data_IF_051095175464
#
_entry.id   IF_051095175464
#
_cell.length_a   1.000
_cell.length_b   1.000
_cell.length_c   1.000
_cell.angle_alpha   90.00
_cell.angle_beta   90.00
_cell.angle_gamma   90.00
#
_symmetry.space_group_name_H-M   'P 1'
#
loop_
_entity.id
_entity.type
_entity.pdbx_description
1 polymer ?
#
# COMPACT_ATOMS: atom_id res chain seq x y z
N UNK A 1 -26.68 12.37 20.16
CA UNK A 1 -26.06 12.96 19.50
C UNK A 1 -24.71 12.88 19.27
N UNK A 2 -23.83 12.83 20.90
CA UNK A 2 -22.44 12.70 21.08
C UNK A 2 -22.04 11.25 20.63
N UNK A 3 -22.78 10.00 21.14
CA UNK A 3 -21.54 9.21 20.92
C UNK A 3 -21.91 8.46 19.61
N UNK A 4 -22.62 9.19 18.30
CA UNK A 4 -22.20 8.91 16.85
C UNK A 4 -21.42 9.64 16.73
N UNK A 5 -21.44 10.77 16.78
CA UNK A 5 -20.01 11.75 17.13
C UNK A 5 -18.85 11.00 17.20
N UNK A 6 -18.70 9.72 18.36
CA UNK A 6 -17.31 9.29 18.48
C UNK A 6 -17.19 8.12 17.74
N UNK A 7 -18.12 7.51 17.32
CA UNK A 7 -18.24 6.09 16.85
C UNK A 7 -17.98 6.40 14.77
N UNK A 8 -18.15 7.95 14.71
CA UNK A 8 -17.57 8.61 13.79
C UNK A 8 -16.30 9.10 13.35
N UNK A 9 -15.70 9.60 14.30
CA UNK A 9 -14.55 10.33 14.86
C UNK A 9 -13.48 8.57 15.24
N UNK A 10 -13.94 7.73 15.92
CA UNK A 10 -12.99 6.28 15.67
C UNK A 10 -13.06 5.29 14.30
N UNK A 11 -14.15 5.91 13.09
CA UNK A 11 -14.31 5.69 12.12
C UNK A 11 -13.00 5.97 11.38
N UNK A 12 -13.20 7.19 11.13
CA UNK A 12 -11.99 8.30 10.33
C UNK A 12 -10.66 7.97 10.92
N UNK A 13 -10.13 7.54 12.25
CA UNK A 13 -9.33 7.19 12.89
C UNK A 13 -8.64 5.42 12.06
N UNK A 14 -9.58 4.90 12.22
CA UNK A 14 -9.31 3.50 11.38
C UNK A 14 -8.79 3.45 9.91
N UNK A 15 -9.94 4.65 9.09
CA UNK A 15 -9.45 5.18 7.81
C UNK A 15 -7.84 5.37 7.80
N UNK A 16 -7.71 6.06 8.30
CA UNK A 16 -6.49 6.94 8.73
C UNK A 16 -5.16 5.56 8.76
N UNK A 17 -5.29 4.83 9.89
CA UNK A 17 -4.67 3.90 10.02
C UNK A 17 -4.66 2.63 8.64
N UNK A 18 -5.64 2.59 8.23
CA UNK A 18 -5.51 1.77 6.61
C UNK A 18 -5.14 2.41 5.81
N UNK A 19 -5.20 3.88 5.62
CA UNK A 19 -4.89 4.71 4.61
C UNK A 19 -2.71 4.34 4.93
N UNK A 20 -2.37 4.25 6.03
CA UNK A 20 -0.80 4.14 6.17
C UNK A 20 -0.32 2.72 6.54
N UNK A 21 -1.22 1.62 6.41
CA UNK A 21 -0.49 0.78 5.98
C UNK A 21 -0.63 0.22 4.75
N UNK A 22 -1.82 0.37 3.88
CA UNK A 22 -1.52 0.39 2.35
C UNK A 22 -0.43 1.28 1.60
N UNK A 23 -0.35 2.82 2.34
CA UNK A 23 0.92 2.90 1.55
C UNK A 23 2.21 2.10 2.11
N UNK A 24 2.34 1.77 3.01
CA UNK A 24 3.37 1.03 3.74
C UNK A 24 3.50 -0.19 3.14
N UNK A 25 2.64 -1.20 2.89
CA UNK A 25 2.82 -2.56 2.14
C UNK A 25 3.07 -1.93 0.56
N UNK A 26 2.83 -0.77 -0.18
CA UNK A 26 3.02 -0.62 -1.56
C UNK A 26 4.48 -0.33 -1.54
N UNK A 27 4.76 0.12 -0.61
CA UNK A 27 6.28 0.40 -0.23
C UNK A 27 6.93 -0.54 -0.70
N UNK A 28 7.23 -1.51 0.48
CA UNK A 28 7.43 -3.08 0.31
C UNK A 28 7.85 -3.46 -0.79
N UNK A 29 6.65 -3.52 -1.27
CA UNK A 29 5.90 -4.62 -2.79
C UNK A 29 6.83 -3.98 -3.62
N UNK A 30 6.79 -2.42 -4.26
CA UNK A 30 7.32 -1.80 -5.40
C UNK A 30 9.31 -2.01 -4.56
N UNK A 31 10.06 -1.36 -3.11
CA UNK A 31 10.84 -1.68 -2.89
C UNK A 31 11.85 -3.25 -3.53
N UNK A 32 10.68 -4.15 -2.89
CA UNK A 32 10.90 -5.60 -3.41
C UNK A 32 10.83 -5.94 -4.64
N UNK A 33 10.09 -5.91 -5.70
CA UNK A 33 10.26 -5.56 -6.81
C UNK A 33 11.59 -4.48 -7.90
N UNK A 34 11.68 -3.53 -7.67
CA UNK A 34 12.82 -2.70 -7.78
C UNK A 34 13.79 -3.49 -7.85
N UNK A 35 14.21 -4.06 -6.09
CA UNK A 35 15.34 -4.98 -5.94
C UNK A 35 15.36 -6.43 -7.21
N UNK A 36 14.29 -6.78 -7.34
CA UNK A 36 14.07 -8.19 -8.02
C UNK A 36 14.64 -7.86 -9.21
N UNK A 37 14.01 -6.75 -10.36
CA UNK A 37 14.37 -6.06 -11.42
C UNK A 37 16.19 -5.56 -11.42
N UNK A 38 16.70 -5.31 -10.58
CA UNK A 38 18.47 -4.98 -10.61
C UNK A 38 18.59 -6.52 -10.36
N UNK A 39 18.46 -6.79 -9.65
CA UNK A 39 18.67 -8.24 -9.80
C UNK A 39 19.04 -9.19 -11.05
N UNK A 40 17.66 -9.09 -11.59
CA UNK A 40 17.39 -9.97 -12.85
C UNK A 40 17.99 -9.07 -13.90
N UNK A 41 18.50 -7.60 -13.82
CA UNK A 41 19.54 -7.24 -15.07
C UNK A 41 21.05 -7.95 -14.76
N UNK A 42 21.10 -7.89 -13.67
CA UNK A 42 22.54 -8.39 -13.03
C UNK A 42 22.73 -9.65 -14.15
N UNK A 43 22.02 -10.87 -13.96
CA UNK A 43 21.96 -11.74 -13.82
C UNK A 43 21.70 -12.27 -15.66
N UNK A 44 21.18 -11.47 -16.22
CA UNK A 44 21.07 -10.96 -17.64
C UNK A 44 21.97 -10.65 -18.50
N UNK A 45 22.76 -9.82 -17.32
CA UNK A 45 23.96 -9.22 -18.23
C UNK A 45 25.24 -10.53 -18.15
N UNK A 46 25.34 -11.22 -17.40
CA UNK A 46 26.04 -12.11 -17.20
C UNK A 46 26.08 -13.13 -18.11
N UNK A 47 24.57 -13.44 -18.27
CA UNK A 47 24.15 -14.64 -19.12
C UNK A 47 24.50 -14.03 -20.40
N UNK A 48 24.27 -12.76 -21.14
CA UNK A 48 24.61 -12.11 -22.47
C UNK A 48 26.34 -12.70 -22.53
N UNK A 49 27.36 -12.47 -21.34
CA UNK A 49 28.57 -12.34 -21.91
C UNK A 49 28.68 -13.63 -21.78
N UNK A 50 28.14 -14.53 -21.40
CA UNK A 50 28.31 -16.41 -21.76
C UNK A 50 28.41 -16.87 -22.53
N UNK A 51 26.47 -15.97 -23.31
CA UNK A 51 26.84 -16.70 -24.54
C UNK A 51 27.05 -15.70 -25.59
N UNK A 52 28.02 -14.93 -25.34
CA UNK A 52 28.79 -14.12 -26.36
C UNK A 52 30.09 -14.75 -26.65
N UNK A 53 30.61 -15.60 -25.21
CA UNK A 53 32.15 -16.64 -25.29
C UNK A 53 31.50 -18.06 -26.25
N UNK A 54 30.29 -18.64 -26.02
CA UNK A 54 29.60 -19.66 -26.50
C UNK A 54 29.93 -19.55 -27.64
N UNK A 55 29.21 -18.09 -28.32
CA UNK A 55 28.75 -17.68 -29.64
C UNK A 55 30.37 -17.94 -30.54
N UNK A 56 31.04 -17.13 -29.62
CA UNK A 56 32.83 -17.61 -30.48
C UNK A 56 33.46 -18.87 -30.48
N UNK A 57 33.43 -19.62 -29.31
CA UNK A 57 33.45 -21.17 -29.36
C UNK A 57 32.52 -21.91 -30.42
N UNK A 58 31.76 -21.54 -30.82
CA UNK A 58 30.72 -22.29 -31.81
C UNK A 58 31.16 -21.44 -33.26
N UNK A 59 31.61 -20.23 -33.36
CA UNK A 59 32.25 -19.56 -34.78
C UNK A 59 33.66 -20.48 -34.85
N UNK A 60 33.99 -20.84 -33.64
CA UNK A 60 35.85 -20.95 -34.38
C UNK A 60 35.81 -22.77 -34.65
N UNK A 61 34.89 -23.50 -33.84
CA UNK A 61 35.07 -24.83 -33.87
C UNK A 61 33.90 -24.74 -35.32
N UNK A 62 32.92 -23.92 -35.66
CA UNK A 62 32.56 -24.44 -36.96
C UNK A 62 33.61 -24.44 -38.08
N UNK A 63 34.65 -23.28 -38.19
CA UNK A 63 35.66 -22.88 -39.05
C UNK A 63 36.66 -23.95 -38.83
N UNK A 64 36.87 -24.89 -37.76
CA UNK A 64 37.67 -25.97 -37.92
C UNK A 64 36.55 -27.58 -38.21
N UNK A 65 35.36 -27.20 -39.23
CA UNK A 65 34.59 -28.61 -39.52
C UNK A 65 33.87 -29.44 -38.54
N UNK A 66 33.83 -28.89 -37.07
CA UNK A 66 34.00 -29.56 -36.13
C UNK A 66 32.35 -29.13 -35.34
N UNK A 67 31.35 -28.43 -36.09
CA UNK A 67 30.23 -28.16 -35.44
C UNK A 67 29.49 -27.69 -36.29
N UNK A 68 28.05 -27.23 -36.39
CA UNK A 68 27.01 -27.00 -37.75
C UNK A 68 26.98 -25.49 -37.39
N UNK A 69 26.94 -24.73 -38.72
CA UNK A 69 26.31 -23.26 -38.97
C UNK A 69 24.73 -23.13 -38.07
N UNK A 70 24.40 -24.48 -37.77
CA UNK A 70 23.09 -23.94 -37.31
C UNK A 70 23.37 -23.67 -35.85
N UNK A 71 24.34 -24.08 -35.12
CA UNK A 71 25.01 -23.83 -33.60
C UNK A 71 25.36 -22.77 -34.08
N UNK A 72 26.14 -22.03 -34.85
CA UNK A 72 26.42 -20.42 -34.80
C UNK A 72 25.03 -19.67 -35.03
N UNK A 73 24.09 -19.79 -35.81
CA UNK A 73 22.78 -18.94 -36.06
C UNK A 73 22.23 -19.34 -34.38
N UNK A 74 22.18 -20.25 -33.69
CA UNK A 74 21.50 -20.58 -33.05
C UNK A 74 21.80 -19.81 -31.41
N UNK A 75 23.17 -20.00 -31.38
CA UNK A 75 23.67 -18.77 -30.43
C UNK A 75 23.53 -17.26 -30.69
N UNK A 76 23.45 -17.10 -32.04
CA UNK A 76 23.63 -15.97 -32.07
C UNK A 76 21.67 -15.00 -31.96
N UNK A 77 20.91 -15.94 -32.13
CA UNK A 77 19.70 -15.83 -32.36
C UNK A 77 18.79 -15.45 -30.23
N UNK A 78 19.96 -16.58 -29.92
CA UNK A 78 19.66 -16.30 -28.10
C UNK A 78 20.27 -15.35 -27.17
N UNK A 79 21.28 -14.72 -28.04
CA UNK A 79 22.34 -13.49 -27.80
C UNK A 79 21.40 -12.49 -28.02
N UNK A 80 20.26 -12.27 -29.02
CA UNK A 80 19.23 -11.36 -29.78
C UNK A 80 18.29 -10.93 -28.76
N UNK A 81 17.90 -12.25 -28.19
CA UNK A 81 16.74 -12.50 -27.28
C UNK A 81 16.90 -12.03 -26.04
N UNK A 82 18.44 -12.16 -25.56
CA UNK A 82 18.82 -12.04 -24.07
C UNK A 82 18.76 -10.01 -24.11
N UNK A 83 19.02 -9.85 -25.31
CA UNK A 83 19.69 -8.04 -25.23
C UNK A 83 18.05 -7.82 -25.35
N UNK A 84 17.42 -8.30 -26.13
CA UNK A 84 15.97 -7.79 -26.02
C UNK A 84 15.03 -7.70 -24.45
N UNK A 85 15.26 -8.54 -23.77
CA UNK A 85 15.21 -9.23 -22.53
C UNK A 85 15.68 -7.65 -21.87
N UNK A 86 17.07 -7.48 -21.58
CA UNK A 86 18.05 -6.65 -20.89
C UNK A 86 16.81 -5.41 -21.60
N UNK A 87 16.64 -4.98 -22.40
CA UNK A 87 16.22 -3.39 -22.70
C UNK A 87 14.78 -3.84 -22.17
N UNK A 88 14.41 -4.54 -21.73
CA UNK A 88 12.52 -4.69 -21.33
C UNK A 88 12.90 -4.35 -19.63
N UNK A 89 14.39 -5.30 -19.43
CA UNK A 89 14.45 -5.29 -17.90
C UNK A 89 14.65 -3.66 -17.32
N UNK A 90 15.54 -2.73 -18.44
CA UNK A 90 15.52 -1.15 -17.96
C UNK A 90 14.80 -0.75 -18.10
N UNK A 91 13.35 -0.67 -18.93
CA UNK A 91 12.13 -0.06 -19.15
C UNK A 91 11.31 -0.45 -17.87
N UNK A 92 11.62 -1.65 -17.48
CA UNK A 92 10.83 -1.95 -16.30
C UNK A 92 11.67 -1.09 -14.49
N UNK A 93 12.98 -1.00 -14.80
CA UNK A 93 13.65 -0.40 -13.43
C UNK A 93 13.33 1.06 -13.20
N UNK A 94 13.40 1.70 -14.79
CA UNK A 94 13.02 3.41 -15.00
C UNK A 94 11.54 3.19 -14.32
N UNK A 95 10.54 2.33 -14.50
CA UNK A 95 8.89 2.27 -14.46
C UNK A 95 8.67 2.09 -12.78
N UNK A 96 9.37 1.16 -12.23
CA UNK A 96 9.44 0.83 -11.17
C UNK A 96 9.97 2.05 -10.01
N UNK A 97 11.25 2.43 -10.30
CA UNK A 97 12.13 3.95 -9.78
C UNK A 97 10.73 4.80 -9.97
N UNK A 98 10.33 5.08 -10.46
CA UNK A 98 9.16 5.94 -10.64
C UNK A 98 7.94 5.99 -9.57
N UNK A 99 7.54 4.86 -9.61
CA UNK A 99 6.42 4.67 -8.72
C UNK A 99 6.99 4.59 -7.28
N UNK A 100 8.24 3.85 -7.37
CA UNK A 100 8.92 4.05 -5.70
C UNK A 100 9.08 5.67 -5.03
N UNK A 101 9.68 6.41 -6.31
CA UNK A 101 10.00 7.34 -5.78
C UNK A 101 8.64 8.56 -5.93
N UNK A 102 7.73 8.23 -6.50
CA UNK A 102 6.48 8.43 -5.67
C UNK A 102 5.52 8.31 -4.79
N UNK A 103 5.34 6.78 -4.79
CA UNK A 103 5.32 6.53 -3.44
C UNK A 103 6.35 7.01 -1.64
N UNK A 104 7.28 7.79 -2.62
CA UNK A 104 8.21 8.32 -1.32
C UNK A 104 8.34 10.15 -1.01
N UNK A 105 7.32 10.16 -1.99
CA UNK A 105 6.99 11.95 -2.06
C UNK A 105 8.40 12.20 -2.70
N UNK A 106 9.18 11.72 -3.98
CA UNK A 106 10.52 11.93 -4.29
C UNK A 106 10.21 12.48 -5.46
N UNK A 107 11.01 13.41 -6.20
CA UNK A 107 10.87 13.13 -7.43
C UNK A 107 11.38 12.13 -8.34
N UNK A 108 10.98 12.31 -9.27
CA UNK A 108 10.49 10.76 -10.12
C UNK A 108 11.83 10.33 -10.73
N UNK A 109 12.77 11.06 -10.96
CA UNK A 109 14.33 10.68 -11.28
C UNK A 109 15.32 9.92 -10.73
N UNK A 110 14.79 10.88 -8.99
CA UNK A 110 15.72 10.51 -7.93
C UNK A 110 16.25 9.16 -7.89
N UNK A 111 17.80 9.14 -7.92
CA UNK A 111 18.21 8.04 -7.44
C UNK A 111 17.96 7.12 -6.49
N UNK A 112 18.26 6.16 -6.93
CA UNK A 112 18.68 5.39 -5.37
C UNK A 112 19.85 4.68 -4.87
N UNK A 113 20.89 5.09 -4.48
CA UNK A 113 22.05 4.30 -3.73
C UNK A 113 21.90 2.87 -3.88
N UNK A 114 23.19 2.31 -3.04
CA UNK A 114 22.84 0.86 -2.62
C UNK A 114 22.01 0.41 -2.28
N UNK A 115 21.02 -0.47 -2.45
CA UNK A 115 19.98 -0.88 -1.85
C UNK A 115 20.29 -2.30 -1.35
N UNK A 116 20.36 -2.35 0.09
CA UNK A 116 20.62 -3.86 0.73
C UNK A 116 19.02 -4.91 1.00
N UNK A 117 18.80 -6.21 0.24
CA UNK A 117 17.98 -6.45 0.32
C UNK A 117 17.79 -7.20 1.60
N UNK A 118 16.91 -8.00 2.33
CA UNK A 118 16.56 -8.07 3.85
C UNK A 118 16.90 -10.13 3.19
N UNK A 119 17.28 -11.03 4.30
CA UNK A 119 17.00 -12.34 4.35
C UNK A 119 15.89 -12.89 3.95
N UNK A 120 15.37 -13.58 3.23
CA UNK A 120 14.28 -13.70 3.09
C UNK A 120 13.85 -14.67 4.87
N UNK A 121 12.80 -14.35 5.35
CA UNK A 121 11.88 -14.77 6.48
C UNK A 121 10.63 -15.65 6.20
N UNK A 122 10.99 -17.33 6.85
CA UNK A 122 9.78 -17.96 6.38
C UNK A 122 8.42 -17.55 6.96
N UNK A 123 7.33 -17.19 6.52
CA UNK A 123 6.10 -17.06 7.56
C UNK A 123 5.93 -18.66 8.28
N UNK A 124 5.78 -18.06 9.58
CA UNK A 124 5.60 -19.34 10.97
C UNK A 124 3.71 -19.00 11.38
N UNK A 125 3.39 -18.64 10.71
CA UNK A 125 2.17 -18.84 10.94
C UNK A 125 1.11 -20.12 10.31
N UNK A 126 0.43 -20.60 11.14
CA UNK A 126 -0.70 -21.44 10.02
C UNK A 126 -1.86 -20.39 9.60
N UNK A 127 -2.60 -21.75 8.85
CA UNK A 127 -3.71 -20.30 8.59
C UNK A 127 -4.91 -19.61 9.09
N UNK A 128 -5.12 -20.79 10.20
CA UNK A 128 -6.32 -20.26 11.39
C UNK A 128 -5.61 -19.11 11.89
N UNK A 129 -4.60 -19.14 12.29
CA UNK A 129 -3.22 -18.02 13.32
C UNK A 129 -3.68 -16.75 12.49
N UNK A 130 -3.22 -16.90 10.74
CA UNK A 130 -3.83 -15.77 10.38
C UNK A 130 -4.78 -15.30 10.02
N UNK A 131 -6.16 -15.69 10.04
CA UNK A 131 -7.41 -15.38 10.03
C UNK A 131 -7.79 -14.83 11.56
N UNK A 132 -7.52 -15.75 12.80
CA UNK A 132 -7.65 -14.58 13.84
C UNK A 132 -6.44 -13.53 13.54
N UNK A 133 -5.43 -13.38 13.44
CA UNK A 133 -5.06 -11.92 13.18
C UNK A 133 -5.85 -11.28 12.46
N UNK A 134 -6.12 -11.28 11.41
CA UNK A 134 -6.75 -10.66 10.45
C UNK A 134 -8.23 -10.05 11.65
N UNK A 135 -9.30 -11.07 11.77
CA UNK A 135 -9.99 -10.86 12.64
C UNK A 135 -9.74 -9.84 13.95
N UNK A 136 -8.77 -9.87 14.81
CA UNK A 136 -8.65 -8.68 15.05
C UNK A 136 -7.43 -7.20 14.82
N UNK A 137 -7.05 -7.21 14.20
CA UNK A 137 -5.96 -6.29 13.84
C UNK A 137 -6.94 -5.56 12.36
N UNK A 138 -7.05 -6.57 11.41
CA UNK A 138 -6.87 -5.77 9.72
C UNK A 138 -8.57 -4.71 9.92
N UNK A 139 -7.94 -3.62 9.61
CA UNK A 139 -8.96 -1.79 10.06
C UNK A 139 -10.07 -2.44 9.01
N UNK A 140 -10.49 -2.91 7.97
CA UNK A 140 -11.57 -2.67 7.30
C UNK A 140 -12.34 -3.82 8.18
N UNK A 141 -11.81 -5.00 8.59
CA UNK A 141 -13.16 -5.40 9.66
C UNK A 141 -13.55 -4.41 11.00
N UNK A 142 -12.65 -4.02 11.25
CA UNK A 142 -12.66 -3.31 12.37
C UNK A 142 -13.67 -2.15 12.08
N UNK A 143 -13.44 -1.75 11.00
CA UNK A 143 -14.38 -0.30 10.59
C UNK A 143 -15.43 -0.81 10.12
N UNK A 144 -15.66 -2.15 9.55
CA UNK A 144 -17.25 -3.09 9.68
C UNK A 144 -18.11 -3.12 11.30
N UNK A 145 -17.31 -3.24 11.80
CA UNK A 145 -17.86 -3.67 13.49
C UNK A 145 -18.51 -2.53 13.57
N UNK A 146 -17.42 -1.41 13.53
CA UNK A 146 -17.49 -0.23 14.13
C UNK A 146 -19.13 0.60 13.48
N UNK A 147 -19.16 0.32 12.23
CA UNK A 147 -20.22 0.84 11.26
C UNK A 147 -21.53 0.01 11.72
N UNK A 148 -21.83 -1.19 12.25
CA UNK A 148 -22.47 -1.93 13.01
C UNK A 148 -23.41 -0.90 14.28
N UNK A 149 -22.08 -0.81 14.81
CA UNK A 149 -22.79 -0.25 15.87
C UNK A 149 -22.49 1.58 15.85
N UNK A 150 -22.30 1.90 15.20
CA UNK A 150 -22.95 3.22 14.44
C UNK A 150 -24.31 3.30 14.17
N UNK A 151 -24.78 2.44 13.47
CA UNK A 151 -26.11 1.96 13.41
C UNK A 151 -26.81 1.08 14.25
N UNK A 152 -26.41 0.88 15.10
CA UNK A 152 -27.41 0.39 16.63
C UNK A 152 -27.35 1.64 17.33
N UNK A 153 -26.21 3.06 17.36
CA UNK A 153 -26.29 4.02 18.10
C UNK A 153 -27.60 5.11 17.91
N UNK A 154 -27.22 4.74 16.16
CA UNK A 154 -28.46 6.31 15.63
C UNK A 154 -29.57 5.34 16.21
N UNK A 155 -30.53 4.10 15.99
CA UNK A 155 -31.64 3.57 16.04
C UNK A 155 -31.80 3.69 17.82
N UNK A 156 -31.04 3.99 18.72
CA UNK A 156 -30.85 4.17 19.58
C UNK A 156 -31.52 5.59 20.31
N UNK A 157 -30.64 6.53 19.09
CA UNK A 157 -31.17 8.14 18.91
C UNK A 157 -32.61 8.26 18.67
N UNK A 158 -32.89 7.83 17.49
CA UNK A 158 -34.30 7.66 16.80
C UNK A 158 -35.16 7.41 18.09
N UNK A 159 -35.11 6.56 18.61
CA UNK A 159 -35.75 5.69 20.03
C UNK A 159 -36.20 7.47 21.09
N UNK A 160 -34.73 7.74 21.54
CA UNK A 160 -34.71 8.82 22.55
C UNK A 160 -35.42 10.02 21.58
N UNK A 161 -35.43 10.43 20.27
CA UNK A 161 -36.11 11.86 18.90
C UNK A 161 -37.79 11.73 19.93
N UNK A 162 -38.34 10.46 19.73
CA UNK A 162 -39.63 9.90 19.96
C UNK A 162 -39.93 10.37 21.38
N UNK A 163 -39.13 10.78 21.94
CA UNK A 163 -39.65 10.82 23.63
C UNK A 163 -39.85 12.53 23.82
N UNK A 164 -40.97 12.62 24.47
CA UNK A 164 -41.44 14.50 24.57
C UNK A 164 -40.45 14.71 25.58
N UNK A 165 -40.16 16.12 25.09
CA UNK A 165 -39.15 16.74 25.68
C UNK A 165 -39.78 17.83 26.84
N UNK A 166 -39.08 17.52 27.96
CA UNK A 166 -39.66 17.68 29.44
C UNK A 166 -38.40 19.36 29.55
N UNK A 167 -38.99 20.14 29.70
CA UNK A 167 -38.19 21.93 30.33
C UNK A 167 -38.97 22.29 31.68
N UNK A 168 -38.23 21.87 32.45
CA UNK A 168 -38.27 22.35 33.71
C UNK A 168 -37.71 23.67 33.86
N UNK A 169 -38.68 24.73 34.52
CA UNK A 169 -37.66 26.18 34.62
C UNK A 169 -38.18 26.48 36.20
N UNK A 170 -37.61 27.08 37.11
CA UNK A 170 -37.82 28.12 38.19
C UNK A 170 -37.71 29.68 38.14
N UNK A 171 -39.10 30.22 37.81
CA UNK A 171 -38.73 31.37 37.62
C UNK A 171 -39.59 32.41 38.76
N UNK A 172 -38.22 32.92 39.00
CA UNK A 172 -38.47 33.96 40.38
C UNK A 172 -38.34 35.56 39.71
N UNK A 173 -39.58 36.00 40.47
CA UNK A 173 -39.87 37.41 39.53
C UNK A 173 -40.50 38.07 40.77
N UNK A 174 -39.02 39.10 41.11
CA UNK A 174 -39.26 40.23 42.37
C UNK A 174 -40.10 41.46 41.87
N UNK A 175 -41.64 41.34 42.17
CA UNK A 175 -41.96 42.42 41.90
C UNK A 175 -42.07 43.54 43.07
N UNK A 176 -41.40 45.12 42.53
CA UNK A 176 -40.96 46.01 43.32
C UNK A 176 -42.80 46.64 43.84
N UNK A 177 -42.72 47.16 44.91
CA UNK A 177 -43.96 47.85 45.40
C UNK A 177 -44.23 48.94 44.45
N UNK A 178 -44.89 49.22 43.65
CA UNK A 178 -44.94 50.50 43.07
C UNK A 178 -45.03 51.54 44.05
N UNK A 179 -44.26 52.61 43.37
CA UNK A 179 -43.82 54.03 44.04
C UNK A 179 -45.03 54.90 43.81
N UNK A 180 -45.63 54.94 44.98
CA UNK A 180 -46.80 55.91 45.17
C UNK A 180 -47.08 57.31 45.47
N UNK A 181 -45.47 57.76 45.12
CA UNK A 181 -45.46 59.55 44.97
C UNK A 181 -45.72 59.86 44.05
N UNK A 182 -46.97 60.06 44.08
CA UNK A 182 -47.55 61.68 42.97
C UNK A 182 -48.66 61.40 42.67
N UNK A 183 -50.10 61.39 43.51
CA UNK A 183 -51.14 61.98 43.38
C UNK A 183 -51.52 63.31 42.46
N UNK A 184 -52.02 63.63 41.43
CA UNK A 184 -52.46 64.78 40.88
C UNK A 184 -53.03 66.02 41.74
#
# INVERSE_FOLDING_TARGET
AGEVVQVEARIAKLDLDKAVRDVTVSIRESFYEFMYIRKAKLVTGENIQLLNHLRKIAETTYAEDRATFFDVVKAQAQTGQLRYDALLLDELEMTEQTRLNGLLDREPDAEFGRLVAESFKSVAYNIQEIYRLAEDHQEEIQIAKTQVEKAETKVDLARYQNLPDFKVGVTYSAIGKPDVSNPP
#
